data_IF_583756389255
#
_entry.id   IF_583756389255
#
_cell.length_a   1.000
_cell.length_b   1.000
_cell.length_c   1.000
_cell.angle_alpha   90.00
_cell.angle_beta   90.00
_cell.angle_gamma   90.00
#
_symmetry.space_group_name_H-M   'P 1'
#
loop_
_entity.id
_entity.type
_entity.pdbx_description
1 polymer ?
#
# COMPACT_ATOMS: atom_id res chain seq x y z
N UNK A 1 -5.23 -28.30 -7.05
CA UNK A 1 -4.87 -27.74 -5.65
C UNK A 1 -5.32 -26.09 -5.72
N UNK A 2 -6.27 -25.58 -5.44
CA UNK A 2 -6.19 -24.02 -5.47
C UNK A 2 -5.35 -23.45 -4.08
N UNK A 3 -4.14 -22.86 -5.36
CA UNK A 3 -3.39 -22.10 -4.69
C UNK A 3 -4.09 -20.90 -3.90
N UNK A 4 -4.32 -20.13 -2.62
CA UNK A 4 -4.95 -18.70 -2.49
C UNK A 4 -4.17 -18.29 -2.14
N UNK A 5 -4.10 -16.69 -2.11
CA UNK A 5 -3.59 -15.99 -1.63
C UNK A 5 -2.41 -15.73 -0.66
N UNK A 6 -3.23 -16.01 0.33
CA UNK A 6 -2.65 -15.91 1.82
C UNK A 6 -1.74 -17.03 1.78
N UNK A 7 -1.62 -18.51 0.52
CA UNK A 7 -0.85 -19.45 0.75
C UNK A 7 0.42 -19.18 -0.52
N UNK A 8 0.07 -17.41 -1.02
CA UNK A 8 1.17 -16.98 -2.03
C UNK A 8 1.95 -15.87 -1.19
N UNK A 9 1.18 -15.05 -0.87
CA UNK A 9 1.76 -14.33 0.01
C UNK A 9 2.67 -13.93 1.36
N UNK A 10 1.60 -15.39 1.95
CA UNK A 10 2.13 -15.51 3.40
C UNK A 10 3.44 -15.82 3.46
N UNK A 11 3.64 -15.41 5.07
CA UNK A 11 4.95 -16.00 5.81
C UNK A 11 4.60 -16.27 7.21
N UNK A 12 5.36 -17.06 7.59
CA UNK A 12 5.29 -17.15 9.44
C UNK A 12 5.36 -15.96 9.97
N UNK A 13 4.60 -15.34 10.98
CA UNK A 13 3.90 -14.76 11.33
C UNK A 13 4.62 -13.58 10.62
N UNK A 14 4.35 -13.28 9.42
CA UNK A 14 4.54 -12.17 9.13
C UNK A 14 3.62 -10.78 9.58
N UNK A 15 2.53 -10.68 10.22
CA UNK A 15 1.68 -9.32 10.89
C UNK A 15 2.31 -9.43 11.68
N UNK A 16 2.74 -9.27 12.85
CA UNK A 16 3.21 -9.77 14.09
C UNK A 16 5.20 -9.04 13.49
N UNK A 17 5.76 -9.66 12.56
CA UNK A 17 6.67 -9.26 12.22
C UNK A 17 6.95 -7.45 11.76
N UNK A 18 6.03 -7.44 10.85
CA UNK A 18 5.67 -5.57 10.75
C UNK A 18 5.36 -4.74 11.46
N UNK A 19 4.54 -5.19 12.81
CA UNK A 19 4.19 -4.38 13.59
C UNK A 19 5.14 -3.89 14.82
N UNK A 20 5.89 -5.37 14.86
CA UNK A 20 6.97 -5.15 15.83
C UNK A 20 8.40 -4.11 14.60
N UNK A 21 8.47 -4.38 13.55
CA UNK A 21 9.46 -3.50 13.02
C UNK A 21 8.56 -1.98 12.68
N UNK A 22 7.20 -1.29 12.94
CA UNK A 22 6.80 -0.75 13.41
C UNK A 22 6.78 -0.01 14.54
N UNK A 23 6.98 -0.35 14.94
CA UNK A 23 7.26 -0.27 16.93
C UNK A 23 8.69 0.18 17.10
N UNK A 24 9.55 -0.58 16.16
CA UNK A 24 11.02 -0.50 16.80
C UNK A 24 11.33 1.50 15.80
N UNK A 25 10.71 1.22 14.89
CA UNK A 25 10.99 2.68 14.11
C UNK A 25 10.23 3.68 14.70
N UNK A 26 9.90 3.29 16.16
CA UNK A 26 8.86 5.08 16.46
C UNK A 26 7.58 4.86 16.20
N UNK A 27 6.97 4.11 15.51
CA UNK A 27 5.48 4.21 15.31
C UNK A 27 4.42 4.03 16.46
N UNK A 28 3.16 4.62 16.49
CA UNK A 28 2.27 4.14 17.23
C UNK A 28 1.54 3.21 16.28
N UNK A 29 1.01 2.05 17.06
CA UNK A 29 0.71 0.97 16.40
C UNK A 29 -0.74 1.27 15.96
N UNK A 30 -1.33 1.86 17.69
CA UNK A 30 -2.73 2.67 17.45
C UNK A 30 -3.37 3.52 16.68
N UNK A 31 -2.13 4.19 16.05
CA UNK A 31 -2.18 5.50 15.71
C UNK A 31 -1.49 5.53 14.19
N UNK A 32 -1.53 4.61 13.37
CA UNK A 32 -1.11 4.00 12.22
C UNK A 32 -1.64 5.24 10.79
N UNK A 33 -1.08 6.70 10.01
CA UNK A 33 -0.84 6.74 8.84
C UNK A 33 -1.01 6.05 8.13
N UNK A 34 -1.53 6.17 6.80
CA UNK A 34 -0.86 5.51 5.72
C UNK A 34 1.18 5.79 5.00
N UNK A 35 1.24 6.96 5.53
CA UNK A 35 2.44 7.28 4.96
C UNK A 35 3.68 6.29 5.75
N UNK A 36 3.12 6.02 7.18
CA UNK A 36 4.24 4.98 7.89
C UNK A 36 4.22 3.27 7.19
N UNK A 37 3.67 3.39 6.03
CA UNK A 37 3.71 2.08 5.62
C UNK A 37 4.46 2.31 4.07
N UNK A 38 4.22 3.29 3.48
CA UNK A 38 4.22 4.00 2.03
C UNK A 38 5.72 3.27 1.55
N UNK A 39 7.27 3.24 2.33
CA UNK A 39 8.06 2.87 1.98
C UNK A 39 8.02 0.63 1.68
N UNK A 40 6.96 0.22 1.81
CA UNK A 40 6.60 -1.00 1.38
C UNK A 40 5.72 -1.33 1.25
N UNK A 41 4.73 -0.14 0.93
CA UNK A 41 3.35 -0.42 0.07
C UNK A 41 3.27 0.24 -0.79
N UNK A 42 4.52 1.27 -1.36
CA UNK A 42 4.48 1.88 -2.51
C UNK A 42 6.06 1.84 -2.93
N UNK A 43 6.11 0.42 -3.56
CA UNK A 43 7.29 -0.28 -4.15
C UNK A 43 7.50 0.65 -5.78
N UNK A 44 6.72 1.19 -6.24
CA UNK A 44 6.64 1.73 -7.52
C UNK A 44 7.29 2.94 -7.44
N UNK A 45 8.11 3.28 -8.79
CA UNK A 45 9.06 4.37 -8.67
C UNK A 45 8.63 5.78 -8.63
N UNK A 46 8.58 6.52 -7.55
CA UNK A 46 7.92 8.25 -7.45
C UNK A 46 7.12 7.74 -5.83
N UNK A 47 6.75 6.76 -5.68
CA UNK A 47 5.87 6.91 -4.69
C UNK A 47 4.29 7.59 -4.61
N UNK A 48 4.07 7.95 -4.00
CA UNK A 48 2.61 8.68 -3.86
C UNK A 48 2.85 9.88 -4.72
N UNK A 49 3.24 10.66 -4.96
CA UNK A 49 3.98 11.69 -5.89
C UNK A 49 3.78 11.06 -7.17
N UNK A 50 4.37 9.82 -7.38
CA UNK A 50 4.40 9.60 -8.49
C UNK A 50 2.86 9.29 -9.32
N UNK A 51 2.20 8.44 -8.23
CA UNK A 51 0.62 8.30 -8.23
C UNK A 51 -0.46 9.89 -8.80
N UNK A 52 0.14 10.54 -7.83
CA UNK A 52 -0.36 12.28 -8.15
C UNK A 52 -0.45 12.92 -9.29
N UNK A 53 1.11 12.78 -9.53
CA UNK A 53 1.50 13.18 -11.17
C UNK A 53 0.19 12.17 -12.82
N UNK A 54 0.58 11.14 -12.00
CA UNK A 54 -0.29 10.44 -13.36
C UNK A 54 -1.69 10.56 -12.75
N UNK A 55 -2.65 10.76 -11.44
CA UNK A 55 -4.00 11.43 -11.43
C UNK A 55 -4.16 12.68 -12.10
N UNK A 56 -3.52 13.20 -12.04
CA UNK A 56 -3.63 15.10 -12.97
C UNK A 56 -3.50 14.55 -14.17
N UNK A 57 -2.41 13.83 -14.80
CA UNK A 57 -2.24 13.90 -16.36
C UNK A 57 -3.44 13.28 -16.70
N UNK A 58 -4.26 12.17 -16.25
CA UNK A 58 -5.68 11.51 -16.76
C UNK A 58 -6.79 13.05 -16.71
N UNK A 59 -6.85 13.61 -16.25
CA UNK A 59 -7.57 15.11 -15.94
C UNK A 59 -9.07 14.76 -16.39
N UNK A 60 -9.45 13.56 -15.03
CA UNK A 60 -10.25 12.63 -14.90
C UNK A 60 -11.91 14.11 -15.05
N UNK A 61 -12.86 13.96 -15.61
CA UNK A 61 -13.99 14.32 -15.65
C UNK A 61 -14.85 13.86 -15.23
N UNK A 62 -16.15 14.46 -14.66
CA UNK A 62 -18.03 13.93 -14.58
C UNK A 62 -18.06 12.88 -15.41
N UNK A 63 -18.29 11.45 -14.90
CA UNK A 63 -18.69 10.81 -15.67
C UNK A 63 -17.62 9.94 -15.99
N UNK A 64 -16.88 10.48 -15.88
CA UNK A 64 -15.51 9.02 -16.77
C UNK A 64 -15.40 8.08 -15.60
N UNK A 65 -15.22 6.27 -15.38
CA UNK A 65 -15.13 5.65 -14.53
C UNK A 65 -13.46 5.27 -15.02
N UNK A 66 -13.00 5.17 -13.55
CA UNK A 66 -11.51 5.17 -13.12
C UNK A 66 -11.31 3.87 -12.49
N UNK A 67 -10.21 2.85 -13.05
CA UNK A 67 -10.06 1.31 -11.91
C UNK A 67 -8.34 2.19 -12.17
N UNK A 68 -8.19 1.83 -10.60
CA UNK A 68 -6.74 1.37 -9.88
C UNK A 68 -6.67 0.12 -10.40
N UNK A 69 -5.53 -0.29 -10.22
CA UNK A 69 -5.27 -1.57 -10.28
C UNK A 69 -4.00 -1.95 -9.53
N UNK A 70 -4.05 -2.43 -8.52
CA UNK A 70 -2.80 -2.75 -7.28
C UNK A 70 -2.88 -1.07 -6.27
N UNK A 71 -3.57 -0.67 -6.10
CA UNK A 71 -3.88 0.30 -5.15
C UNK A 71 -3.37 0.39 -4.05
N UNK A 72 -2.69 -0.76 -2.93
CA UNK A 72 -2.00 -1.29 -2.05
C UNK A 72 -3.30 -1.08 -0.77
N UNK A 73 -3.48 -0.34 0.38
CA UNK A 73 -4.41 -0.44 1.12
C UNK A 73 -5.66 0.89 0.79
N UNK A 74 -5.50 1.55 -0.18
CA UNK A 74 -6.68 2.57 -1.27
C UNK A 74 -5.76 3.79 -1.21
#
# INVERSE_FOLDING_TARGET
MTHDLTTHYGSDGIVERILDALVTAGFDIDALEPDALAGADEFHIGGRTGSELVSDALAVSPGDHVLDVGCGIG
#
